data_IF_696128173133
#
_entry.id   IF_696128173133
#
_cell.length_a   1.000
_cell.length_b   1.000
_cell.length_c   1.000
_cell.angle_alpha   90.00
_cell.angle_beta   90.00
_cell.angle_gamma   90.00
#
_symmetry.space_group_name_H-M   'P 1'
#
loop_
_entity.id
_entity.type
_entity.pdbx_description
1 polymer ?
#
# COMPACT_ATOMS: atom_id res chain seq x y z
N UNK A 1 0.78 -28.07 8.41
CA UNK A 1 -0.87 -28.04 8.71
C UNK A 1 -0.61 -26.60 7.94
N UNK A 2 -1.47 -27.13 6.48
CA UNK A 2 -1.10 -25.64 5.47
C UNK A 2 -2.50 -24.86 6.40
N UNK A 3 -2.17 -23.72 6.64
CA UNK A 3 -2.56 -22.21 6.90
C UNK A 3 -3.08 -21.44 5.65
N UNK A 4 -4.05 -21.07 5.05
CA UNK A 4 -5.01 -20.55 4.64
C UNK A 4 -4.36 -19.12 4.47
N UNK A 5 -4.00 -18.19 4.05
CA UNK A 5 -3.61 -16.66 3.92
C UNK A 5 -3.87 -15.82 2.56
N UNK A 6 -4.49 -14.63 3.06
CA UNK A 6 -4.29 -13.87 1.92
C UNK A 6 -3.14 -12.73 2.20
N UNK A 7 -3.21 -12.17 0.45
CA UNK A 7 -2.04 -11.06 0.23
C UNK A 7 -2.60 -10.51 -0.43
N UNK A 8 -2.30 -8.99 0.12
CA UNK A 8 -2.56 -7.78 -0.41
C UNK A 8 -1.31 -6.93 -1.05
N UNK A 9 -1.55 -6.77 -2.24
CA UNK A 9 -0.14 -5.70 -2.72
C UNK A 9 -0.70 -4.36 -3.15
N UNK A 10 -0.56 -3.48 -2.95
CA UNK A 10 -0.78 -2.41 -3.57
C UNK A 10 -0.12 -1.89 -3.86
N UNK A 11 0.27 -0.98 -4.92
CA UNK A 11 1.34 -0.59 -6.09
C UNK A 11 0.87 0.65 -6.46
N UNK A 12 1.75 1.63 -6.41
CA UNK A 12 1.98 3.19 -6.95
C UNK A 12 1.78 3.36 -8.50
N UNK A 13 0.70 3.23 -9.39
CA UNK A 13 0.64 3.15 -10.81
C UNK A 13 1.61 4.77 -11.37
N UNK A 14 2.46 5.16 -12.05
CA UNK A 14 3.19 6.08 -12.57
C UNK A 14 4.67 6.72 -11.60
N UNK A 15 5.08 5.11 -10.88
CA UNK A 15 6.37 5.94 -9.72
C UNK A 15 7.68 5.90 -10.92
N UNK A 16 8.02 5.18 -12.07
CA UNK A 16 8.97 5.26 -13.08
C UNK A 16 8.94 6.64 -13.51
N UNK A 17 7.96 7.60 -13.95
CA UNK A 17 7.72 8.48 -14.53
C UNK A 17 8.05 9.81 -13.27
N UNK A 18 7.47 9.44 -12.54
CA UNK A 18 7.68 10.47 -11.09
C UNK A 18 9.40 10.76 -10.83
N UNK A 19 9.72 9.38 -10.45
CA UNK A 19 11.11 9.47 -9.87
C UNK A 19 12.10 10.03 -11.14
N UNK A 20 11.74 10.00 -12.98
CA UNK A 20 12.89 10.59 -13.64
C UNK A 20 12.77 11.49 -14.05
N UNK A 21 11.50 12.62 -13.49
CA UNK A 21 11.38 13.99 -13.44
C UNK A 21 11.61 14.81 -12.25
N UNK A 22 11.54 14.20 -11.49
CA UNK A 22 12.06 15.05 -10.30
C UNK A 22 13.25 14.61 -9.49
N UNK A 23 14.05 15.44 -9.09
CA UNK A 23 15.21 15.33 -8.18
C UNK A 23 15.00 14.17 -7.30
N UNK A 24 16.22 13.26 -7.51
CA UNK A 24 16.22 11.94 -6.61
C UNK A 24 15.71 12.11 -4.95
N UNK A 25 16.39 12.83 -4.69
CA UNK A 25 16.40 13.32 -3.14
C UNK A 25 15.12 13.87 -2.93
N UNK A 26 14.39 14.64 -3.42
CA UNK A 26 13.43 15.07 -3.47
C UNK A 26 12.18 13.91 -3.58
N UNK A 27 12.17 12.98 -4.67
CA UNK A 27 11.39 12.07 -4.77
C UNK A 27 11.18 10.99 -3.92
N UNK A 28 12.45 10.77 -3.43
CA UNK A 28 11.95 9.35 -2.56
C UNK A 28 11.58 9.84 -1.37
N UNK A 29 11.60 11.27 -0.78
CA UNK A 29 11.00 11.49 0.72
C UNK A 29 9.32 11.33 -0.16
N UNK A 30 8.73 12.51 -0.95
CA UNK A 30 7.32 11.99 -0.96
C UNK A 30 7.08 10.58 -1.62
N UNK A 31 8.02 9.61 -1.84
CA UNK A 31 7.41 8.25 -2.02
C UNK A 31 7.56 7.60 -0.80
N UNK A 32 8.12 8.10 -0.02
CA UNK A 32 8.16 7.37 1.50
C UNK A 32 6.74 8.07 2.23
N UNK A 33 6.45 8.78 1.98
CA UNK A 33 5.26 9.62 2.56
C UNK A 33 4.11 8.92 2.15
N UNK A 34 3.90 8.94 0.89
CA UNK A 34 2.85 8.15 -0.06
C UNK A 34 2.76 6.80 0.78
N UNK A 35 3.73 5.59 0.75
CA UNK A 35 4.18 4.25 0.96
C UNK A 35 3.19 4.12 2.93
N UNK A 36 4.06 5.21 3.37
CA UNK A 36 3.80 5.27 4.62
C UNK A 36 1.90 5.59 5.24
N UNK A 37 1.44 6.23 4.16
CA UNK A 37 -0.24 6.80 4.35
C UNK A 37 -1.11 5.48 3.75
N UNK A 38 -0.38 4.66 2.88
CA UNK A 38 -0.99 3.39 2.66
C UNK A 38 -0.93 2.22 3.58
N UNK A 39 0.30 2.59 4.41
CA UNK A 39 0.41 1.63 5.67
C UNK A 39 -0.49 1.87 6.70
N UNK A 40 -0.81 3.11 7.14
CA UNK A 40 -1.22 3.72 7.96
C UNK A 40 -2.79 3.30 7.90
N UNK A 41 -3.57 3.06 6.24
CA UNK A 41 -4.61 2.97 6.38
C UNK A 41 -4.93 1.71 6.60
N UNK A 42 -4.10 0.97 6.86
CA UNK A 42 -4.75 -0.76 6.96
C UNK A 42 -5.45 -1.08 7.93
N UNK A 43 -6.63 -1.14 7.89
CA UNK A 43 -7.88 -1.13 9.46
C UNK A 43 -7.98 -2.54 9.22
N UNK A 44 -7.99 -3.89 8.35
CA UNK A 44 -8.08 -5.09 8.41
C UNK A 44 -7.06 -5.78 8.79
N UNK A 45 -6.25 -5.04 10.04
CA UNK A 45 -5.45 -5.91 10.42
C UNK A 45 -4.05 -6.52 9.57
N UNK A 46 -4.21 -6.25 8.45
CA UNK A 46 -3.14 -7.34 7.59
C UNK A 46 -1.79 -6.59 8.59
N UNK A 47 -0.59 -7.50 8.10
CA UNK A 47 0.56 -7.31 8.69
C UNK A 47 1.44 -6.62 7.52
N UNK A 48 2.12 -5.78 7.62
CA UNK A 48 3.04 -5.79 7.14
C UNK A 48 4.43 -6.52 6.63
N UNK A 49 4.49 -6.82 5.80
CA UNK A 49 6.04 -7.68 4.99
C UNK A 49 7.00 -7.34 5.11
N UNK A 50 6.61 -6.64 3.72
CA UNK A 50 7.79 -5.86 2.58
C UNK A 50 7.35 -4.40 2.00
N UNK A 51 8.61 -3.89 1.52
CA UNK A 51 8.30 -2.48 1.14
C UNK A 51 9.15 -2.58 -0.39
N UNK A 52 8.72 -2.67 -1.59
CA UNK A 52 10.08 -2.46 -2.83
C UNK A 52 9.55 -1.55 -3.96
N UNK A 53 9.85 -0.75 -3.55
CA UNK A 53 10.05 0.72 -4.67
C UNK A 53 9.18 1.02 -4.43
N UNK A 54 7.94 1.25 -5.38
CA UNK A 54 6.29 1.79 -5.07
C UNK A 54 5.46 0.45 -4.42
N UNK A 55 5.70 -0.35 -4.29
CA UNK A 55 4.69 -2.00 -3.72
C UNK A 55 5.11 -1.75 -2.36
N UNK A 56 3.76 -2.29 -1.45
CA UNK A 56 3.77 -2.62 -0.15
C UNK A 56 3.38 -3.94 -0.19
N UNK A 57 4.03 -5.06 0.66
CA UNK A 57 3.54 -6.03 0.73
C UNK A 57 3.07 -6.43 2.28
N UNK A 58 1.41 -6.50 1.89
CA UNK A 58 0.89 -7.01 3.00
C UNK A 58 0.03 -8.56 3.08
N UNK A 59 0.66 -9.28 4.69
CA UNK A 59 -0.17 -10.51 4.45
C UNK A 59 -1.10 -10.95 5.75
N UNK A 60 -2.17 -11.55 5.95
CA UNK A 60 -2.60 -12.07 6.65
C UNK A 60 -2.85 -13.44 7.30
N UNK A 61 -2.61 -14.40 7.63
CA UNK A 61 -2.74 -15.97 8.13
C UNK A 61 -3.90 -16.39 8.80
N UNK A 62 -4.42 -17.48 8.74
CA UNK A 62 -5.71 -17.70 9.30
C UNK A 62 -7.22 -17.41 8.25
N UNK A 63 -8.04 -16.42 8.87
CA UNK A 63 -9.29 -16.28 8.27
C UNK A 63 -9.54 -14.88 7.68
N UNK A 64 -9.50 -14.94 6.13
CA UNK A 64 -9.51 -13.38 5.39
C UNK A 64 -10.72 -12.56 5.93
N UNK A 65 -10.14 -11.49 5.65
CA UNK A 65 -11.37 -10.15 5.77
C UNK A 65 -12.19 -10.59 4.68
N UNK A 66 -13.26 -10.29 4.75
CA UNK A 66 -14.52 -10.71 3.75
C UNK A 66 -14.19 -9.45 2.71
N UNK A 67 -15.02 -10.00 1.78
CA UNK A 67 -14.61 -9.37 0.32
C UNK A 67 -15.11 -8.07 0.60
N UNK A 68 -16.09 -7.42 1.28
CA UNK A 68 -16.89 -6.12 2.15
C UNK A 68 -15.79 -5.16 2.19
N UNK A 69 -15.01 -5.75 3.86
CA UNK A 69 -13.74 -5.36 4.14
C UNK A 69 -12.33 -5.32 3.30
N UNK A 70 -12.03 -6.51 2.47
CA UNK A 70 -11.10 -6.15 1.71
C UNK A 70 -11.17 -5.12 0.75
N UNK A 71 -12.59 -4.84 0.10
CA UNK A 71 -12.65 -3.53 -1.07
C UNK A 71 -12.95 -2.24 -0.28
N UNK A 72 -13.41 -1.97 0.59
CA UNK A 72 -13.29 -0.96 1.57
C UNK A 72 -11.82 -0.38 1.57
N UNK A 73 -10.52 -1.56 2.40
CA UNK A 73 -9.97 -1.74 2.45
C UNK A 73 -8.77 -0.84 1.34
N UNK A 74 -8.62 -1.47 0.44
CA UNK A 74 -8.50 -1.45 -1.29
C UNK A 74 -9.01 0.52 -1.28
N UNK A 75 -10.16 0.81 -1.19
CA UNK A 75 -10.86 1.99 -1.32
C UNK A 75 -10.60 3.22 -0.42
N UNK A 76 -9.92 3.23 0.85
CA UNK A 76 -9.62 4.03 1.66
C UNK A 76 -8.28 4.01 1.21
N UNK A 77 -7.10 2.92 1.19
CA UNK A 77 -5.88 3.50 0.72
C UNK A 77 -5.86 4.12 -0.29
N UNK A 78 -6.61 3.64 -1.19
CA UNK A 78 -6.70 4.64 -2.80
C UNK A 78 -7.04 6.29 -2.49
N UNK A 79 -8.10 6.34 -1.46
CA UNK A 79 -8.55 7.45 -1.48
C UNK A 79 -7.42 8.49 -0.29
N UNK A 80 -6.63 8.05 0.57
CA UNK A 80 -5.78 8.75 1.80
C UNK A 80 -4.57 8.86 0.91
N UNK A 81 -4.19 8.17 -0.29
CA UNK A 81 -3.10 8.56 -1.19
C UNK A 81 -3.83 9.10 -1.80
N UNK A 82 -4.64 9.75 -2.40
CA UNK A 82 -5.48 10.61 -3.42
C UNK A 82 -5.43 12.12 -2.67
N UNK A 83 -5.81 11.86 -1.48
CA UNK A 83 -6.05 13.12 -0.42
C UNK A 83 -4.84 14.25 -0.47
N UNK A 84 -3.72 13.78 -0.57
CA UNK A 84 -2.16 13.83 -0.05
C UNK A 84 -1.70 14.74 -1.56
N UNK A 85 -2.09 14.13 -2.87
CA UNK A 85 -1.81 14.43 -4.06
C UNK A 85 -2.17 15.91 -4.40
N UNK A 86 -3.20 16.65 -3.74
CA UNK A 86 -4.02 17.91 -3.08
C UNK A 86 -3.18 18.94 -2.98
#
# INVERSE_FOLDING_TARGET
MSQNAIILIPDISGYTEFLTRTEIDHSSHILSEMLELIIESNETGLTLSEIEGDAVLFYKAGEPPSREELTHQCLLMFDRFHEKLK
#
